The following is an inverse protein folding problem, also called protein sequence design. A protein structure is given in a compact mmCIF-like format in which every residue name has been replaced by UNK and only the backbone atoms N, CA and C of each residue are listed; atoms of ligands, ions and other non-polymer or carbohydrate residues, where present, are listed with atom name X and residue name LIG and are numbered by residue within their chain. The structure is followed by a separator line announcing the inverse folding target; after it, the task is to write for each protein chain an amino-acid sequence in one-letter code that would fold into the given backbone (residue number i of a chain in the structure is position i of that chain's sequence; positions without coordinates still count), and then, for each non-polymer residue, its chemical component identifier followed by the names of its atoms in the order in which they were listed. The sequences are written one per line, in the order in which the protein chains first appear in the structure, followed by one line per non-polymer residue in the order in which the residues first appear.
data_IF_123309134623
#
_entry.id   IF_123309134623
#
_cell.length_a   1.000
_cell.length_b   1.000
_cell.length_c   1.000
_cell.angle_alpha   90.00
_cell.angle_beta   90.00
_cell.angle_gamma   90.00
#
_symmetry.space_group_name_H-M   'P 1'
#
loop_
_entity.id
_entity.type
_entity.pdbx_description
1 polymer ?
#
# COMPACT_ATOMS: atom_id res chain seq x y z
N UNK A 1 9.56 18.20 10.83
CA UNK A 1 8.64 19.42 10.08
C UNK A 1 7.29 19.89 10.74
N UNK A 2 7.33 20.77 11.59
CA UNK A 2 6.19 21.48 11.56
C UNK A 2 5.39 22.20 11.28
N UNK A 3 3.91 22.32 11.47
CA UNK A 3 2.72 22.57 10.13
C UNK A 3 3.25 24.64 10.57
N UNK A 4 3.73 24.33 12.05
CA UNK A 4 3.70 26.24 12.18
C UNK A 4 5.51 27.05 11.21
N UNK A 5 6.06 25.64 11.40
CA UNK A 5 7.32 26.27 10.81
C UNK A 5 6.95 26.37 9.58
N UNK A 6 6.27 25.71 8.74
CA UNK A 6 5.63 26.12 7.46
C UNK A 6 5.17 27.33 6.70
N UNK A 7 4.29 27.71 8.25
CA UNK A 7 3.55 29.19 7.92
C UNK A 7 4.52 30.29 8.20
N UNK A 8 5.55 29.99 9.43
CA UNK A 8 6.41 30.77 9.31
C UNK A 8 7.36 31.68 8.16
N UNK A 9 7.50 30.28 6.91
CA UNK A 9 8.01 30.63 5.71
C UNK A 9 7.29 31.17 4.52
N UNK A 10 6.17 31.37 5.32
CA UNK A 10 5.05 32.68 4.10
C UNK A 10 4.00 31.32 3.51
N UNK A 11 3.97 29.95 3.64
CA UNK A 11 3.11 29.51 3.21
C UNK A 11 1.68 29.98 3.61
N UNK A 12 0.50 29.52 3.14
CA UNK A 12 -0.87 29.59 3.59
C UNK A 12 -1.01 28.16 4.24
N UNK A 13 -2.06 28.62 4.52
CA UNK A 13 -2.05 27.13 5.45
C UNK A 13 -2.93 26.00 4.91
N UNK A 14 -3.65 25.89 3.98
CA UNK A 14 -3.75 24.76 2.46
C UNK A 14 -2.98 24.39 2.57
N UNK A 15 -1.85 25.29 1.93
CA UNK A 15 -0.03 25.07 0.77
C UNK A 15 0.43 24.28 2.31
N UNK A 16 0.31 24.31 3.63
CA UNK A 16 1.32 23.85 4.77
C UNK A 16 0.61 22.43 5.09
N UNK A 17 -0.89 22.26 5.34
CA UNK A 17 -1.55 21.11 4.68
C UNK A 17 -1.03 19.99 3.75
N UNK A 18 -0.74 20.52 2.58
CA UNK A 18 -0.57 19.88 1.79
C UNK A 18 0.69 18.94 1.87
N UNK A 19 1.62 20.38 2.16
CA UNK A 19 3.22 19.45 2.57
C UNK A 19 3.50 18.81 3.33
N UNK A 20 2.64 19.33 4.82
CA UNK A 20 2.56 18.14 5.53
C UNK A 20 1.86 16.73 5.52
N UNK A 21 1.17 16.64 4.71
CA UNK A 21 0.74 15.48 4.19
C UNK A 21 1.33 14.57 2.79
N UNK A 22 2.15 15.37 2.32
CA UNK A 22 2.91 14.72 1.50
C UNK A 22 4.17 14.31 2.20
N UNK A 23 4.51 15.41 3.42
CA UNK A 23 5.90 14.76 4.51
C UNK A 23 5.45 13.20 4.89
N UNK A 24 4.26 13.38 5.34
CA UNK A 24 3.83 12.79 6.43
C UNK A 24 3.56 10.64 5.32
N UNK A 25 3.22 10.93 4.20
CA UNK A 25 3.93 9.97 3.27
C UNK A 25 5.15 8.99 3.19
N UNK A 26 5.60 10.38 2.76
CA UNK A 26 7.08 9.85 2.86
C UNK A 26 7.96 9.08 3.82
N UNK A 27 7.71 10.19 5.12
CA UNK A 27 8.41 9.09 6.46
C UNK A 27 7.43 8.14 6.43
N UNK A 28 6.10 7.77 6.35
CA UNK A 28 5.23 6.57 6.50
C UNK A 28 6.28 5.58 5.58
N UNK A 29 6.36 5.45 4.25
CA UNK A 29 7.36 4.84 3.47
C UNK A 29 9.07 4.63 3.86
N UNK A 30 9.24 5.74 3.99
CA UNK A 30 10.70 5.70 4.64
C UNK A 30 10.96 4.42 5.91
N UNK A 31 9.81 4.67 7.03
CA UNK A 31 9.47 3.86 8.07
C UNK A 31 9.27 2.49 7.63
N UNK A 32 8.52 1.98 7.12
CA UNK A 32 8.19 1.05 6.88
C UNK A 32 9.36 0.14 5.62
N UNK A 33 10.00 1.16 4.89
CA UNK A 33 11.71 0.29 4.36
C UNK A 33 12.26 0.17 5.36
N UNK A 34 12.25 0.93 6.27
CA UNK A 34 13.33 0.57 7.50
C UNK A 34 13.03 -0.67 8.25
N UNK A 35 11.77 -1.05 8.80
CA UNK A 35 11.22 -1.75 8.96
C UNK A 35 11.12 -3.35 8.43
N UNK A 36 11.24 -3.05 6.84
CA UNK A 36 11.18 -4.54 5.87
C UNK A 36 12.91 -4.55 6.24
N UNK A 37 13.73 -3.61 5.90
CA UNK A 37 15.13 -3.89 5.76
C UNK A 37 15.40 -4.64 7.39
N UNK A 38 15.10 -4.14 8.50
CA UNK A 38 15.59 -4.36 9.78
C UNK A 38 15.05 -6.22 9.79
N UNK A 39 14.13 -6.24 9.48
CA UNK A 39 13.56 -7.50 9.21
C UNK A 39 14.19 -8.59 7.95
N UNK A 40 14.35 -7.67 7.64
CA UNK A 40 15.52 -8.80 6.46
C UNK A 40 16.54 -8.95 7.23
N UNK A 41 17.17 -8.46 7.56
CA UNK A 41 18.82 -8.21 8.77
C UNK A 41 18.55 -9.31 9.86
N UNK A 42 17.41 -9.22 10.66
CA UNK A 42 17.36 -10.50 11.70
C UNK A 42 17.17 -11.35 11.05
N UNK A 43 16.68 -11.86 10.16
CA UNK A 43 16.52 -13.07 9.13
C UNK A 43 18.13 -13.35 8.54
N UNK A 44 18.67 -12.64 8.67
CA UNK A 44 19.85 -12.69 7.45
C UNK A 44 20.68 -13.45 8.70
N UNK A 45 20.60 -12.94 9.82
CA UNK A 45 21.69 -13.14 11.36
C UNK A 45 21.03 -14.32 11.73
N UNK A 46 19.46 -14.85 11.59
CA UNK A 46 19.26 -15.93 12.21
C UNK A 46 19.87 -16.98 10.98
N UNK A 47 19.57 -17.00 9.55
CA UNK A 47 20.92 -18.00 9.07
C UNK A 47 21.87 -17.88 9.01
N UNK A 48 22.53 -17.16 9.58
CA UNK A 48 24.44 -17.37 9.55
C UNK A 48 24.22 -18.15 10.65
N UNK A 49 23.50 -17.59 12.03
CA UNK A 49 23.98 -18.63 13.06
C UNK A 49 23.53 -19.63 13.00
N UNK A 50 21.73 -20.16 11.95
CA UNK A 50 21.91 -21.82 12.15
C UNK A 50 23.26 -22.46 10.54
N UNK A 51 23.63 -21.89 9.85
CA UNK A 51 24.62 -22.17 9.01
C UNK A 51 26.18 -22.60 9.64
N UNK A 52 26.35 -21.85 10.76
CA UNK A 52 27.21 -21.93 11.58
C UNK A 52 27.15 -23.50 12.57
N UNK A 53 25.77 -23.42 13.22
CA UNK A 53 25.70 -24.90 13.43
C UNK A 53 25.58 -25.64 12.57
N UNK A 54 25.32 -25.76 11.71
CA UNK A 54 25.19 -27.19 10.65
C UNK A 54 26.81 -27.36 10.13
N UNK A 55 27.83 -26.20 10.40
CA UNK A 55 29.04 -26.20 10.08
C UNK A 55 29.62 -26.71 11.36
N UNK A 56 29.63 -26.86 12.10
CA UNK A 56 29.99 -26.90 13.67
C UNK A 56 29.18 -28.69 13.64
N UNK A 57 28.68 -29.43 13.32
CA UNK A 57 27.69 -30.69 13.60
C UNK A 57 28.55 -31.22 12.23
N UNK A 58 28.92 -30.53 11.36
CA UNK A 58 29.88 -31.37 9.93
C UNK A 58 30.96 -31.38 10.87
N UNK A 59 31.74 -30.65 11.15
CA UNK A 59 33.40 -31.05 11.78
C UNK A 59 32.98 -31.95 12.43
N UNK A 60 31.88 -32.35 13.77
CA UNK A 60 31.72 -32.96 14.49
C UNK A 60 31.78 -34.89 14.04
N UNK A 61 31.18 -34.43 12.98
CA UNK A 61 30.86 -36.01 12.17
C UNK A 61 31.93 -36.21 11.16
N UNK A 62 33.49 -35.53 10.75
CA UNK A 62 34.27 -35.79 10.37
C UNK A 62 34.98 -37.33 10.38
N UNK A 63 34.48 -38.03 10.95
CA UNK A 63 35.25 -39.40 11.28
C UNK A 63 34.72 -40.12 10.30
N UNK A 64 33.33 -40.45 9.71
CA UNK A 64 32.75 -40.90 8.95
C UNK A 64 32.23 -40.48 7.62
N UNK A 65 32.65 -40.77 6.76
CA UNK A 65 32.40 -40.40 5.32
C UNK A 65 30.95 -41.16 5.13
N UNK A 66 30.37 -41.70 5.26
CA UNK A 66 29.23 -42.22 4.83
C UNK A 66 27.86 -40.91 6.06
N UNK A 67 28.52 -40.56 6.55
CA UNK A 67 27.58 -39.70 7.55
C UNK A 67 27.80 -38.18 7.31
N UNK A 68 29.14 -37.77 6.81
CA UNK A 68 29.46 -36.60 6.59
C UNK A 68 28.28 -36.69 4.80
N UNK A 69 28.28 -37.55 3.77
CA UNK A 69 27.36 -37.47 2.77
C UNK A 69 26.06 -37.00 3.21
N UNK A 70 25.31 -37.91 3.86
CA UNK A 70 24.00 -38.19 4.48
C UNK A 70 23.53 -36.60 4.62
N UNK A 71 24.37 -35.79 5.78
CA UNK A 71 24.30 -34.89 6.26
C UNK A 71 24.77 -33.59 5.26
N UNK A 72 25.24 -33.71 4.39
CA UNK A 72 25.42 -33.05 3.27
C UNK A 72 24.04 -32.65 2.17
N UNK A 73 23.61 -34.04 2.31
CA UNK A 73 22.60 -33.86 1.16
C UNK A 73 21.38 -33.19 2.01
N UNK A 74 21.56 -33.65 3.69
CA UNK A 74 20.16 -32.95 4.19
C UNK A 74 20.38 -31.76 4.30
N UNK A 75 21.64 -30.59 4.50
CA UNK A 75 21.67 -29.54 4.22
C UNK A 75 21.39 -28.69 3.14
N UNK A 76 22.32 -29.34 1.54
CA UNK A 76 21.31 -29.25 0.72
C UNK A 76 20.46 -28.83 0.41
N UNK A 77 19.40 -30.23 0.56
CA UNK A 77 17.83 -29.64 0.44
C UNK A 77 17.12 -28.61 1.28
N UNK A 78 17.58 -28.53 2.66
CA UNK A 78 17.57 -27.74 3.39
C UNK A 78 17.59 -26.35 2.54
N UNK A 79 19.15 -26.01 2.14
CA UNK A 79 19.39 -24.49 1.72
C UNK A 79 18.44 -24.05 0.21
N UNK A 80 18.19 -25.48 -0.06
CA UNK A 80 18.21 -25.24 -1.69
C UNK A 80 16.11 -24.80 -1.55
N UNK A 81 15.59 -25.12 -0.46
CA UNK A 81 14.19 -24.77 0.49
C UNK A 81 14.34 -23.47 0.59
N UNK A 82 14.76 -22.99 1.25
CA UNK A 82 15.62 -21.90 1.90
C UNK A 82 15.26 -20.71 1.02
N UNK A 83 16.43 -20.84 -0.24
CA UNK A 83 16.86 -20.19 -1.29
C UNK A 83 15.44 -19.68 -2.32
N UNK A 84 14.58 -20.97 -2.75
CA UNK A 84 13.23 -20.75 -3.16
C UNK A 84 12.20 -20.23 -2.34
N UNK A 85 12.02 -20.26 -0.83
CA UNK A 85 11.39 -19.34 -0.03
C UNK A 85 11.78 -17.97 -0.30
N UNK A 86 12.79 -17.29 -0.07
CA UNK A 86 13.26 -16.27 -0.28
C UNK A 86 13.60 -15.52 -1.80
N UNK A 87 13.47 -16.14 -3.07
CA UNK A 87 13.24 -16.04 -4.04
C UNK A 87 11.55 -15.57 -4.22
N UNK A 88 11.05 -16.33 -3.58
CA UNK A 88 9.27 -16.44 -3.21
C UNK A 88 9.02 -14.79 -2.94
N UNK A 89 9.54 -14.55 -1.67
CA UNK A 89 9.19 -13.36 -1.04
C UNK A 89 9.79 -12.56 -1.71
N UNK A 90 10.92 -12.50 -2.57
CA UNK A 90 11.38 -11.32 -3.12
C UNK A 90 11.05 -10.91 -4.29
N UNK A 91 10.08 -11.63 -5.02
CA UNK A 91 9.81 -11.80 -6.10
C UNK A 91 7.90 -11.00 -5.73
N UNK A 92 7.67 -11.51 -4.82
CA UNK A 92 6.21 -11.15 -4.20
C UNK A 92 6.58 -9.68 -3.98
N UNK A 93 7.62 -9.16 -2.65
CA UNK A 93 8.05 -7.65 -2.73
C UNK A 93 8.35 -6.98 -4.26
N UNK A 94 8.71 -7.70 -5.26
CA UNK A 94 9.29 -7.21 -6.19
C UNK A 94 7.61 -6.42 -6.97
N UNK A 95 6.58 -7.36 -6.89
CA UNK A 95 5.39 -7.19 -7.21
C UNK A 95 4.60 -6.34 -6.65
N UNK A 96 4.90 -6.27 -5.36
CA UNK A 96 4.17 -5.44 -4.73
C UNK A 96 4.50 -3.93 -5.18
N UNK A 97 5.79 -3.84 -5.38
CA UNK A 97 6.31 -2.02 -5.33
C UNK A 97 5.62 -2.04 -6.86
N UNK A 98 6.23 -2.97 -7.93
CA UNK A 98 5.64 -3.01 -9.32
C UNK A 98 4.31 -2.77 -9.07
N UNK A 99 3.29 -2.59 -8.34
CA UNK A 99 1.79 -2.55 -8.25
C UNK A 99 2.16 -1.04 -7.40
N UNK A 100 2.72 -0.76 -6.39
CA UNK A 100 2.80 0.63 -5.88
C UNK A 100 3.15 1.82 -7.34
N UNK A 101 3.86 1.34 -7.64
CA UNK A 101 4.49 2.22 -8.74
C UNK A 101 3.49 2.34 -9.82
N UNK A 102 3.13 1.64 -10.54
CA UNK A 102 1.66 1.73 -11.54
C UNK A 102 1.31 2.47 -11.19
N UNK A 103 0.57 2.23 -9.92
CA UNK A 103 -1.10 3.06 -9.25
C UNK A 103 -0.23 4.58 -9.12
N UNK A 104 1.35 4.53 -8.42
CA UNK A 104 1.75 5.83 -8.60
C UNK A 104 1.74 6.88 -10.07
N UNK A 105 2.11 6.68 -10.87
CA UNK A 105 2.62 6.87 -12.18
C UNK A 105 1.45 6.97 -13.26
N UNK A 106 0.19 5.95 -12.50
CA UNK A 106 -1.09 6.26 -13.61
C UNK A 106 -2.06 7.29 -12.92
N UNK A 107 -1.06 8.46 -11.52
CA UNK A 107 -1.81 9.09 -11.16
C UNK A 107 -3.40 9.04 -10.83
N UNK A 108 -3.88 7.77 -10.47
CA UNK A 108 -5.67 7.60 -10.54
C UNK A 108 -5.52 7.43 -8.61
N UNK A 109 -6.57 7.83 -8.10
CA UNK A 109 -7.24 8.34 -6.96
C UNK A 109 -8.24 7.54 -6.66
N UNK A 110 -8.60 7.19 -5.82
CA UNK A 110 -9.52 6.10 -5.23
C UNK A 110 -10.49 6.57 -4.47
N UNK A 111 -11.47 6.52 -4.35
CA UNK A 111 -12.65 7.13 -3.64
C UNK A 111 -12.21 6.54 -1.70
N UNK A 112 -12.36 5.80 -1.63
CA UNK A 112 -12.05 5.09 -0.51
C UNK A 112 -10.78 3.98 -0.02
N UNK A 113 -9.78 3.73 0.98
CA UNK A 113 -8.97 2.73 1.38
C UNK A 113 -9.31 1.55 0.81
N UNK A 114 -11.03 1.44 1.02
CA UNK A 114 -11.09 0.13 0.37
C UNK A 114 -11.49 -0.03 -1.10
N UNK A 115 -11.49 0.71 -1.82
CA UNK A 115 -11.92 0.81 -3.20
C UNK A 115 -10.66 0.60 -3.86
N UNK A 116 -9.28 1.06 -3.06
CA UNK A 116 -7.93 1.15 -3.64
C UNK A 116 -7.61 -0.54 -3.14
N UNK A 117 -7.70 -1.01 -1.77
CA UNK A 117 -7.66 -2.42 -1.28
C UNK A 117 -7.83 -3.91 -2.11
N UNK A 118 -9.25 -3.07 -2.69
CA UNK A 118 -9.98 -4.53 -3.35
C UNK A 118 -9.37 -4.10 -4.88
N UNK A 119 -8.99 -2.92 -5.58
CA UNK A 119 -7.87 -2.53 -6.99
C UNK A 119 -7.09 -3.46 -6.69
N UNK A 120 -6.09 -3.07 -5.88
CA UNK A 120 -5.15 -4.19 -5.49
C UNK A 120 -4.90 -5.82 -5.52
N UNK A 121 -6.26 -6.01 -4.79
CA UNK A 121 -5.96 -7.49 -4.90
C UNK A 121 -6.72 -8.24 -6.13
N UNK A 122 -7.37 -7.25 -7.33
CA UNK A 122 -8.06 -7.95 -8.43
C UNK A 122 -6.21 -7.99 -9.32
N UNK A 123 -5.44 -7.05 -9.18
CA UNK A 123 -4.45 -6.79 -9.78
C UNK A 123 -4.07 -8.18 -9.23
N UNK A 124 -3.13 -8.76 -8.23
CA UNK A 124 -2.98 -9.66 -7.68
C UNK A 124 -3.08 -10.79 -8.06
N UNK A 125 -4.94 -10.88 -8.58
CA UNK A 125 -5.92 -12.27 -8.75
C UNK A 125 -5.59 -12.38 -10.27
N UNK A 126 -5.30 -10.70 -11.14
CA UNK A 126 -5.04 -11.27 -12.73
C UNK A 126 -3.98 -11.62 -12.70
N UNK A 127 -2.79 -11.75 -11.84
CA UNK A 127 -1.29 -12.49 -12.14
C UNK A 127 -0.62 -11.52 -13.71
N UNK A 128 -0.70 -10.16 -13.61
CA UNK A 128 -0.25 -9.65 -14.34
C UNK A 128 1.35 -9.63 -14.51
N UNK A 129 1.68 -9.62 -15.64
CA UNK A 129 3.10 -10.29 -15.90
C UNK A 129 4.09 -8.77 -15.55
N UNK A 130 5.43 -9.41 -14.66
CA UNK A 130 6.09 -8.07 -14.13
C UNK A 130 7.36 -8.12 -15.67
N UNK A 131 7.67 -7.54 -16.42
CA UNK A 131 8.38 -6.93 -17.53
C UNK A 131 9.56 -5.70 -17.15
N UNK A 132 10.47 -5.79 -17.07
CA UNK A 132 11.76 -4.64 -16.89
C UNK A 132 11.15 -4.12 -15.53
N UNK A 133 10.61 -4.45 -14.32
CA UNK A 133 9.99 -3.91 -13.18
C UNK A 133 8.98 -3.24 -13.27
N UNK A 134 7.99 -3.17 -14.65
CA UNK A 134 6.47 -2.54 -15.06
C UNK A 134 5.63 -3.84 -14.62
N UNK A 135 4.85 -3.73 -14.41
CA UNK A 135 3.40 -4.62 -14.54
C UNK A 135 2.62 -4.23 -15.89
N UNK A 136 3.39 -5.31 -17.19
CA UNK A 136 2.36 -5.26 -18.28
C UNK A 136 0.77 -5.55 -18.24
N UNK A 137 0.17 -4.32 -18.42
CA UNK A 137 -1.06 -4.65 -19.13
C UNK A 137 -1.84 -3.91 -17.48
N UNK A 138 -1.00 -3.04 -17.01
CA UNK A 138 -1.89 -2.50 -15.68
C UNK A 138 -2.77 -1.51 -16.62
N UNK A 139 -2.69 -0.56 -17.61
CA UNK A 139 -3.39 0.37 -18.37
C UNK A 139 -4.86 -0.39 -18.53
N UNK A 140 -4.32 -1.42 -19.18
CA UNK A 140 -5.77 -1.87 -19.73
C UNK A 140 -6.44 -2.48 -18.50
N UNK A 141 -6.23 -2.82 -17.61
CA UNK A 141 -6.66 -3.67 -16.10
C UNK A 141 -7.54 -2.13 -15.54
N UNK A 142 -6.60 -1.51 -15.38
CA UNK A 142 -7.54 0.43 -14.87
C UNK A 142 -8.33 0.75 -15.57
N UNK A 143 -8.40 0.31 -16.97
CA UNK A 143 -9.64 0.97 -18.23
C UNK A 143 -10.63 -0.24 -17.72
N UNK A 144 -10.52 -1.39 -17.86
CA UNK A 144 -11.45 -2.05 -17.52
C UNK A 144 -11.97 -1.62 -16.26
N UNK A 145 -11.08 -1.89 -14.83
CA UNK A 145 -11.67 -1.84 -13.56
C UNK A 145 -12.59 -0.37 -13.64
N UNK A 146 -11.94 0.75 -13.80
CA UNK A 146 -12.76 2.12 -14.42
C UNK A 146 -14.50 1.58 -14.85
N UNK A 147 -14.36 0.74 -15.77
CA UNK A 147 -15.86 0.61 -16.63
C UNK A 147 -16.68 -0.15 -15.80
N UNK A 148 -16.00 -1.12 -14.93
CA UNK A 148 -16.68 -2.18 -14.10
C UNK A 148 -17.10 -1.38 -12.50
N UNK A 149 -16.67 -0.53 -12.25
CA UNK A 149 -16.93 0.08 -11.06
C UNK A 149 -16.27 1.34 -10.74
N UNK A 150 -17.50 1.91 -11.47
CA UNK A 150 -16.64 3.57 -11.63
C UNK A 150 -16.89 4.33 -10.57
N UNK A 151 -17.42 3.65 -9.45
CA UNK A 151 -17.31 4.69 -8.19
C UNK A 151 -16.52 4.31 -7.47
N UNK A 152 -15.65 3.07 -7.23
CA UNK A 152 -13.91 3.26 -6.66
C UNK A 152 -13.30 4.29 -7.24
N UNK A 153 -13.32 4.74 -8.11
CA UNK A 153 -12.16 6.27 -8.39
C UNK A 153 -13.08 7.31 -8.14
N UNK A 154 -12.01 8.20 -7.56
CA UNK A 154 -12.59 9.64 -8.00
C UNK A 154 -12.38 10.52 -9.15
N UNK A 155 -13.72 11.26 -9.97
CA UNK A 155 -13.52 11.60 -11.29
C UNK A 155 -12.61 12.42 -11.36
N UNK A 156 -11.14 12.77 -11.89
CA UNK A 156 -10.91 13.96 -12.41
C UNK A 156 -11.45 15.21 -12.55
N UNK A 157 -11.97 16.22 -12.13
CA UNK A 157 -12.41 17.24 -11.61
C UNK A 157 -13.60 17.49 -11.02
N UNK A 158 -14.08 16.18 -10.35
CA UNK A 158 -15.08 16.62 -9.49
C UNK A 158 -14.52 16.76 -8.17
N UNK A 159 -14.51 18.26 -8.15
CA UNK A 159 -14.28 19.40 -7.09
C UNK A 159 -15.64 18.66 -5.96
N UNK A 160 -15.24 17.95 -4.92
CA UNK A 160 -16.33 17.97 -3.80
C UNK A 160 -16.57 19.39 -3.69
N UNK A 161 -17.77 19.92 -4.29
CA UNK A 161 -18.21 21.46 -3.55
C UNK A 161 -18.79 20.74 -2.32
N UNK A 162 -18.09 21.22 -1.23
CA UNK A 162 -18.82 21.27 -0.15
C UNK A 162 -19.43 22.80 0.30
N UNK A 163 -19.44 23.48 -0.81
CA UNK A 163 -19.99 24.83 -1.08
C UNK A 163 -21.83 24.39 -1.02
N UNK A 164 -21.99 23.40 -2.20
CA UNK A 164 -23.55 23.29 -2.18
C UNK A 164 -23.86 22.76 -0.78
N UNK A 165 -23.54 22.59 0.15
CA UNK A 165 -24.57 21.78 1.40
C UNK A 165 -24.88 23.07 1.96
N UNK A 166 -24.28 24.07 1.88
CA UNK A 166 -24.33 25.43 3.12
C UNK A 166 -24.98 26.68 2.02
N UNK A 167 -25.27 26.85 0.50
CA UNK A 167 -26.03 27.73 0.15
C UNK A 167 -27.50 26.98 0.22
N UNK A 168 -28.20 27.59 0.70
CA UNK A 168 -29.37 26.32 0.95
C UNK A 168 -29.92 27.43 -1.00
N UNK A 169 -30.21 26.53 -1.27
CA UNK A 169 -31.37 26.66 -3.18
C UNK A 169 -32.25 27.47 -2.05
N UNK A 170 -32.66 27.90 -3.10
CA UNK A 170 -34.02 29.12 -3.11
C UNK A 170 -35.23 27.87 -3.10
N UNK A 171 -35.52 26.78 -2.29
CA UNK A 171 -36.62 26.34 -2.00
C UNK A 171 -38.02 27.37 -1.44
N UNK A 172 -38.94 27.16 -2.28
CA UNK A 172 -40.28 28.00 -2.49
C UNK A 172 -40.71 27.58 -0.99
N UNK A 173 -41.04 28.48 -0.16
CA UNK A 173 -41.26 28.28 1.33
C UNK A 173 -42.92 27.46 1.85
N UNK A 174 -41.45 26.04 2.05
CA UNK A 174 -42.24 24.73 2.98
C UNK A 174 -41.74 25.09 4.04
N UNK A 175 -42.27 25.38 4.91
CA UNK A 175 -41.53 25.52 6.04
C UNK A 175 -41.01 24.15 6.66
N UNK A 176 -39.37 24.39 6.86
CA UNK A 176 -38.47 23.60 7.37
C UNK A 176 -38.31 22.80 8.89
N UNK A 177 -39.20 23.32 9.40
CA UNK A 177 -39.18 22.78 10.70
C UNK A 177 -40.83 22.27 11.31
N UNK A 178 -40.61 21.87 12.54
CA UNK A 178 -42.23 21.28 13.15
C UNK A 178 -42.98 22.44 14.01
N UNK A 179 -42.21 23.59 14.20
CA UNK A 179 -42.72 24.64 14.73
C UNK A 179 -42.98 25.92 13.51
N UNK A 180 -42.47 26.12 12.46
CA UNK A 180 -42.94 26.80 10.85
C UNK A 180 -44.32 26.33 10.74
N UNK A 181 -44.26 24.71 10.30
CA UNK A 181 -44.92 24.16 9.83
C UNK A 181 -46.85 24.22 10.89
N UNK A 182 -46.15 23.96 12.11
CA UNK A 182 -47.78 24.28 13.10
C UNK A 182 -47.92 26.01 12.95
N UNK A 183 -46.79 26.30 12.68
CA UNK A 183 -47.26 28.32 12.61
C UNK A 183 -48.46 28.01 11.51
N UNK A 184 -47.92 27.72 10.54
CA UNK A 184 -48.19 28.04 9.27
C UNK A 184 -49.76 27.31 9.37
N UNK A 185 -50.48 26.33 10.40
CA UNK A 185 -51.49 25.71 10.10
C UNK A 185 -52.02 26.12 11.38
N UNK A 186 -51.82 26.95 12.15
CA UNK A 186 -52.73 27.64 13.71
C UNK A 186 -52.49 29.01 13.73
N UNK A 187 -52.09 30.17 12.76
CA UNK A 187 -52.67 31.50 12.62
C UNK A 187 -53.39 31.40 11.58
N UNK A 188 -54.35 30.98 11.25
CA UNK A 188 -55.47 31.70 10.00
C UNK A 188 -56.87 32.26 10.97
#
# INVERSE_FOLDING_TARGET
MKKEELLNIGLTEEQADKVFAMNGKDIEKHKKAAEDAMADKEALEQQVADRDKDIAELKKTSGDAAKIQEKLDELQGKYDKETEAYRAQLAQRDYQAAIDKAIADSGVKFSSKSAEKAFRAGIGDSKLEMKDGALDGFDKYLEKAKSEDPSAFVKSGARVDTQGYLEGGQHEDKPTTLASALHEKYDK
#
